data_IF_880676584937
#
_entry.id   IF_880676584937
#
_cell.length_a   1.000
_cell.length_b   1.000
_cell.length_c   1.000
_cell.angle_alpha   90.00
_cell.angle_beta   90.00
_cell.angle_gamma   90.00
#
_symmetry.space_group_name_H-M   'P 1'
#
loop_
_entity.id
_entity.type
_entity.pdbx_description
1 polymer ?
#
# COMPACT_ATOMS: atom_id res chain seq x y z
N UNK A 1 -10.29 5.95 10.89
CA UNK A 1 -8.78 6.47 11.25
C UNK A 1 -8.62 7.95 10.27
N UNK A 2 -9.21 7.86 8.96
CA UNK A 2 -9.09 9.21 8.22
C UNK A 2 -9.70 10.10 8.43
N UNK A 3 -11.01 9.90 9.13
CA UNK A 3 -11.62 11.18 9.90
C UNK A 3 -10.97 12.24 10.85
N UNK A 4 -11.08 11.16 12.05
CA UNK A 4 -9.98 11.64 12.94
C UNK A 4 -8.32 12.31 12.71
N UNK A 5 -8.32 11.94 11.59
CA UNK A 5 -6.65 12.28 11.01
C UNK A 5 -7.37 13.98 10.42
N UNK A 6 -8.48 14.29 9.68
CA UNK A 6 -8.52 15.38 8.99
C UNK A 6 -8.96 15.97 10.45
N UNK A 7 -9.53 15.73 11.12
CA UNK A 7 -10.01 17.04 12.58
C UNK A 7 -8.76 17.54 13.13
N UNK A 8 -7.84 16.27 13.49
CA UNK A 8 -6.34 16.51 14.11
C UNK A 8 -5.56 17.55 13.31
N UNK A 9 -5.79 17.71 11.70
CA UNK A 9 -4.97 18.74 10.96
C UNK A 9 -5.68 19.87 11.02
N UNK A 10 -6.99 19.79 10.70
CA UNK A 10 -7.64 21.25 11.25
C UNK A 10 -7.40 21.94 12.49
N UNK A 11 -7.48 21.14 13.90
CA UNK A 11 -7.34 21.59 14.53
C UNK A 11 -6.52 21.94 15.17
N UNK A 12 -4.84 21.78 14.34
CA UNK A 12 -3.62 22.29 14.26
C UNK A 12 -3.49 23.36 13.39
N UNK A 13 -4.16 23.14 11.97
CA UNK A 13 -4.40 24.52 11.28
C UNK A 13 -4.81 25.70 11.82
N UNK A 14 -5.94 25.53 13.03
CA UNK A 14 -6.28 26.84 13.63
C UNK A 14 -5.63 27.48 14.78
N UNK A 15 -5.12 26.78 14.98
CA UNK A 15 -4.09 27.21 15.92
C UNK A 15 -2.95 28.62 15.59
N UNK A 16 -3.03 29.29 16.01
CA UNK A 16 -1.42 30.88 15.77
C UNK A 16 -0.58 30.32 15.74
N UNK A 17 0.31 29.93 15.16
CA UNK A 17 1.84 29.55 15.82
C UNK A 17 2.93 30.09 14.51
N UNK A 18 3.89 30.06 14.28
CA UNK A 18 5.16 30.76 13.87
C UNK A 18 5.36 29.33 12.86
N UNK A 19 5.45 27.99 13.78
CA UNK A 19 6.34 26.84 13.11
C UNK A 19 5.10 25.71 13.22
N UNK A 20 4.56 24.86 12.64
CA UNK A 20 4.14 23.76 12.33
C UNK A 20 4.76 22.72 12.19
N UNK A 21 4.49 21.51 13.14
CA UNK A 21 4.98 20.12 12.60
C UNK A 21 3.76 19.21 12.38
N UNK A 22 4.02 18.46 11.60
CA UNK A 22 2.63 17.40 11.37
C UNK A 22 3.51 16.12 11.06
N UNK A 23 3.21 15.17 11.95
CA UNK A 23 3.82 13.78 11.83
C UNK A 23 2.40 12.92 11.39
N UNK A 24 3.46 12.01 10.07
CA UNK A 24 2.74 11.19 9.15
C UNK A 24 1.21 11.73 8.84
N UNK A 25 0.86 12.96 8.04
CA UNK A 25 -0.44 13.80 8.18
C UNK A 25 -1.09 13.01 7.07
N UNK A 26 -0.47 12.44 6.27
CA UNK A 26 -1.55 11.60 5.22
C UNK A 26 -1.50 10.13 5.49
N UNK A 27 -1.21 9.60 6.61
CA UNK A 27 -1.75 8.64 7.19
C UNK A 27 -3.23 8.26 7.54
N UNK A 28 -3.69 6.93 6.94
CA UNK A 28 -4.73 6.09 7.23
C UNK A 28 -6.06 7.13 6.20
N UNK A 29 -5.41 8.03 5.47
CA UNK A 29 -5.77 8.88 3.86
C UNK A 29 -5.82 8.21 2.54
N UNK A 30 -7.11 7.85 1.85
CA UNK A 30 -7.15 7.98 0.66
C UNK A 30 -6.17 8.93 -0.16
N UNK A 31 -5.91 8.47 -1.96
CA UNK A 31 -4.73 9.66 -2.43
C UNK A 31 -5.21 11.33 -2.93
N UNK A 32 -6.74 10.92 -2.83
CA UNK A 32 -7.45 11.88 -2.92
C UNK A 32 -7.30 13.14 -2.03
N UNK A 33 -7.48 12.57 -0.60
CA UNK A 33 -7.62 12.91 0.66
C UNK A 33 -6.53 13.50 0.89
N UNK A 34 -4.74 12.42 0.61
CA UNK A 34 -3.61 12.81 1.04
C UNK A 34 -3.19 14.38 -0.17
N UNK A 35 -3.44 14.06 -1.09
CA UNK A 35 -3.27 15.66 -2.24
C UNK A 35 -3.77 16.89 -1.89
N UNK A 36 -5.32 16.55 -1.22
CA UNK A 36 -5.87 18.04 -0.54
C UNK A 36 -4.93 18.29 0.29
N UNK A 37 -4.63 17.53 1.19
CA UNK A 37 -3.90 17.93 2.41
C UNK A 37 -2.64 18.37 2.10
N UNK A 38 -1.80 17.84 1.40
CA UNK A 38 -0.52 18.11 0.47
C UNK A 38 -0.90 19.62 0.09
N UNK A 39 -1.68 19.95 -0.75
CA UNK A 39 -2.07 21.68 -1.25
C UNK A 39 -2.50 22.28 0.20
N UNK A 40 -2.74 21.92 0.95
CA UNK A 40 -3.12 22.80 2.43
C UNK A 40 -2.11 23.15 3.15
N UNK A 41 -1.53 21.92 2.88
CA UNK A 41 0.10 22.40 4.05
C UNK A 41 1.03 23.27 3.00
N UNK A 42 1.13 23.20 1.69
CA UNK A 42 1.73 24.10 0.81
C UNK A 42 1.37 25.66 0.74
N UNK A 43 0.11 25.58 0.97
CA UNK A 43 -0.52 26.97 1.18
C UNK A 43 -0.06 27.45 2.59
N UNK A 44 -0.10 26.92 3.76
CA UNK A 44 0.41 27.39 5.02
C UNK A 44 1.75 27.46 4.78
N UNK A 45 2.47 26.85 3.87
CA UNK A 45 4.10 26.98 4.32
C UNK A 45 4.65 27.95 3.16
N UNK A 46 3.54 28.76 2.80
CA UNK A 46 4.11 30.27 1.97
C UNK A 46 4.23 31.65 3.04
N UNK A 47 3.56 30.63 4.01
CA UNK A 47 3.47 32.06 5.29
C UNK A 47 4.36 32.18 6.56
N UNK A 48 4.31 30.64 7.05
CA UNK A 48 4.91 29.71 7.76
C UNK A 48 5.59 28.82 7.74
N UNK A 49 6.61 28.46 8.75
CA UNK A 49 7.64 27.69 8.45
C UNK A 49 6.81 26.19 9.41
N UNK A 50 7.22 25.35 8.16
CA UNK A 50 6.36 23.69 8.59
C UNK A 50 7.26 23.11 8.20
N UNK A 51 7.19 21.84 9.19
CA UNK A 51 8.15 20.43 9.05
C UNK A 51 7.12 19.40 9.26
N UNK A 52 7.31 18.50 8.37
CA UNK A 52 6.48 17.52 8.26
C UNK A 52 7.56 15.64 8.46
N UNK A 53 7.00 15.33 8.79
CA UNK A 53 7.70 13.85 9.02
C UNK A 53 6.56 12.78 8.31
N UNK A 54 7.21 12.28 7.27
CA UNK A 54 6.64 11.44 6.34
C UNK A 54 7.52 9.91 6.02
N UNK A 55 6.56 9.17 5.38
CA UNK A 55 7.26 7.28 5.08
C UNK A 55 6.79 7.23 3.41
N UNK A 56 5.99 8.20 3.03
CA UNK A 56 5.06 8.22 1.40
C UNK A 56 6.32 9.44 0.81
N UNK A 57 6.76 7.91 -0.12
CA UNK A 57 7.80 8.96 -0.97
C UNK A 57 6.85 9.90 -2.30
N UNK A 58 5.70 9.20 -2.49
CA UNK A 58 4.54 10.18 -2.95
C UNK A 58 4.61 11.63 -2.72
N UNK A 59 4.16 11.52 -1.40
CA UNK A 59 3.96 12.74 -0.66
C UNK A 59 4.75 13.73 -0.54
N UNK A 60 5.92 13.22 -0.45
CA UNK A 60 7.59 13.57 0.11
C UNK A 60 7.54 14.79 -1.35
N UNK A 61 7.68 14.00 -2.69
CA UNK A 61 7.74 14.16 -4.18
C UNK A 61 7.25 15.15 -4.40
N UNK A 62 5.80 15.79 -4.14
CA UNK A 62 5.08 16.95 -4.28
C UNK A 62 5.19 17.85 -3.33
N UNK A 63 5.07 17.06 -1.79
CA UNK A 63 4.70 18.30 -0.58
C UNK A 63 6.37 18.90 -0.32
N UNK A 64 7.28 18.44 -0.03
CA UNK A 64 8.46 18.92 0.06
C UNK A 64 9.68 19.81 -0.64
N UNK A 65 10.34 21.19 0.02
CA UNK A 65 11.30 21.22 -1.52
C UNK A 65 12.79 21.10 -0.65
N UNK A 66 12.86 20.61 0.70
CA UNK A 66 13.70 20.30 0.89
C UNK A 66 13.89 18.81 2.11
N UNK A 67 14.60 17.76 2.16
CA UNK A 67 14.30 16.82 2.92
C UNK A 67 15.22 16.66 4.21
N UNK A 68 15.45 16.50 5.28
CA UNK A 68 16.21 15.71 6.37
C UNK A 68 16.48 14.37 5.60
N UNK A 69 17.02 13.61 5.96
CA UNK A 69 17.14 12.39 6.26
C UNK A 69 17.78 11.87 7.39
N UNK A 70 16.74 11.11 8.25
CA UNK A 70 16.91 10.71 9.69
C UNK A 70 17.85 9.12 9.39
N UNK A 71 18.84 8.76 10.01
CA UNK A 71 19.13 7.30 9.78
C UNK A 71 20.33 7.25 10.66
N UNK A 72 20.00 5.61 11.68
CA UNK A 72 20.47 5.52 12.71
C UNK A 72 20.05 3.95 12.93
N UNK A 73 20.66 3.52 14.61
CA UNK A 73 20.22 2.54 15.15
C UNK A 73 18.96 2.46 15.76
N UNK A 74 18.04 1.70 16.00
CA UNK A 74 16.76 1.70 16.39
C UNK A 74 17.08 1.19 17.95
N UNK A 75 16.43 2.60 18.63
CA UNK A 75 16.65 2.05 20.26
C UNK A 75 18.26 2.38 20.78
N UNK A 76 19.16 3.15 19.87
CA UNK A 76 20.40 3.65 20.06
C UNK A 76 20.71 4.80 19.79
N UNK A 77 20.74 5.68 18.49
CA UNK A 77 20.84 6.50 17.80
C UNK A 77 20.34 6.94 16.90
N UNK A 78 20.06 8.11 16.48
CA UNK A 78 19.70 8.55 15.33
C UNK A 78 20.26 9.83 14.56
N UNK A 79 20.26 10.17 13.82
CA UNK A 79 21.44 10.97 13.09
C UNK A 79 20.29 11.92 12.21
N UNK A 80 20.57 13.25 11.85
CA UNK A 80 19.48 14.25 11.17
C UNK A 80 20.67 14.76 10.04
N UNK A 81 20.64 14.51 8.52
CA UNK A 81 21.52 14.72 7.59
C UNK A 81 21.23 16.18 7.23
N UNK A 82 22.23 16.65 6.66
CA UNK A 82 22.07 18.43 6.20
C UNK A 82 21.11 18.19 5.54
N UNK A 83 20.06 19.62 5.22
CA UNK A 83 18.69 19.82 4.39
C UNK A 83 19.34 19.12 2.94
N UNK A 84 18.49 19.28 1.54
CA UNK A 84 18.53 18.69 0.87
C UNK A 84 17.58 18.56 -0.46
N UNK A 85 18.34 19.01 -2.03
CA UNK A 85 16.69 19.42 -2.38
C UNK A 85 16.12 17.75 -2.43
N UNK A 86 14.71 17.57 -2.39
CA UNK A 86 13.73 16.41 -2.60
C UNK A 86 14.10 15.27 -3.35
N UNK A 87 14.83 15.85 -4.65
CA UNK A 87 15.20 14.92 -6.04
C UNK A 87 16.66 13.81 -5.40
N UNK A 88 17.52 15.15 -4.88
CA UNK A 88 18.63 14.42 -4.58
C UNK A 88 18.26 13.83 -3.29
N UNK A 89 18.24 14.22 -2.09
CA UNK A 89 17.46 13.45 -1.05
C UNK A 89 16.52 12.44 -1.23
N UNK A 90 15.53 12.00 -2.03
CA UNK A 90 15.00 11.35 -2.11
C UNK A 90 15.87 10.00 -3.05
N UNK A 91 16.40 10.25 -3.94
CA UNK A 91 17.32 9.42 -5.07
C UNK A 91 18.98 8.79 -3.39
N UNK A 92 19.15 9.51 -3.09
CA UNK A 92 20.14 8.96 -1.85
C UNK A 92 19.15 7.97 -0.88
N UNK A 93 18.45 8.44 -0.48
CA UNK A 93 17.70 7.40 0.48
C UNK A 93 17.26 6.39 0.05
N UNK A 94 16.99 5.81 -1.43
CA UNK A 94 16.79 4.79 -2.37
C UNK A 94 17.90 4.02 -2.83
N UNK A 95 19.06 4.60 -2.96
CA UNK A 95 20.26 3.86 -3.00
C UNK A 95 20.91 3.31 -1.96
N UNK A 96 20.18 3.58 -0.58
CA UNK A 96 20.85 3.11 0.84
C UNK A 96 22.33 3.63 0.95
N UNK A 97 22.51 5.09 0.18
CA UNK A 97 24.02 5.79 0.27
C UNK A 97 24.15 6.86 0.38
N UNK A 98 25.00 7.92 1.58
CA UNK A 98 24.99 9.23 1.67
C UNK A 98 25.93 9.04 0.79
N UNK A 99 26.00 9.76 -0.01
CA UNK A 99 27.52 10.28 -0.28
C UNK A 99 28.33 11.53 0.25
N UNK A 100 27.67 12.41 1.04
CA UNK A 100 28.26 13.83 1.26
C UNK A 100 28.65 13.24 3.29
N UNK A 101 28.04 12.27 3.36
CA UNK A 101 28.08 11.80 4.82
C UNK A 101 29.22 10.43 4.76
N UNK A 102 30.02 10.21 3.41
CA UNK A 102 29.98 8.79 3.20
C UNK A 102 29.05 7.75 3.94
N UNK A 103 28.25 7.61 4.09
CA UNK A 103 27.47 6.41 4.92
C UNK A 103 26.45 5.49 4.28
N UNK A 104 26.55 4.17 4.44
CA UNK A 104 25.79 3.14 4.11
C UNK A 104 24.56 3.04 4.97
N UNK A 105 23.53 3.71 4.67
CA UNK A 105 22.14 3.58 5.59
C UNK A 105 21.58 1.98 5.16
N UNK A 106 21.80 1.01 3.99
CA UNK A 106 21.43 0.15 4.16
C UNK A 106 22.10 -0.98 2.94
N UNK A 107 22.39 -2.01 2.84
CA UNK A 107 23.37 -2.65 2.10
C UNK A 107 22.47 -2.30 0.83
N UNK A 108 21.87 -2.77 0.36
CA UNK A 108 20.66 -3.02 -0.87
C UNK A 108 19.66 -2.17 -1.53
N UNK A 109 19.97 -1.41 -2.71
CA UNK A 109 19.39 -0.30 -2.37
C UNK A 109 17.58 -0.99 -3.27
N UNK A 110 16.87 0.34 -3.12
CA UNK A 110 15.44 -0.06 -2.91
C UNK A 110 15.38 -0.03 -4.68
N UNK A 111 15.11 -0.94 -5.26
CA UNK A 111 14.92 -0.95 -6.91
C UNK A 111 13.36 -1.40 -7.14
N UNK A 112 12.09 -0.79 -7.53
CA UNK A 112 11.22 -0.77 -8.83
C UNK A 112 11.48 -1.78 -9.53
N UNK A 113 11.05 -2.76 -8.83
CA UNK A 113 11.10 -3.86 -10.78
C UNK A 113 10.09 -3.50 -11.60
N UNK A 114 10.53 -3.44 -12.52
CA UNK A 114 9.33 -3.32 -13.54
C UNK A 114 8.56 -4.36 -13.94
N UNK A 115 7.67 -4.09 -14.30
CA UNK A 115 6.15 -4.82 -14.44
C UNK A 115 6.37 -5.70 -15.68
N UNK A 116 6.60 -6.87 -15.62
CA UNK A 116 5.99 -7.82 -16.89
C UNK A 116 4.58 -7.45 -17.25
N UNK A 117 3.74 -7.30 -17.94
CA UNK A 117 2.60 -7.31 -18.52
C UNK A 117 2.60 -9.22 -18.92
N UNK A 118 1.62 -9.62 -17.79
CA UNK A 118 1.60 -11.08 -17.61
C UNK A 118 0.43 -10.93 -19.30
N UNK A 119 0.79 -12.24 -19.98
CA UNK A 119 -0.56 -12.55 -20.68
C UNK A 119 -1.65 -13.26 -19.84
N UNK A 120 -3.17 -12.74 -19.97
CA UNK A 120 -3.64 -13.49 -19.61
C UNK A 120 -3.60 -14.66 -20.16
N UNK A 121 -3.67 -15.64 -19.26
CA UNK A 121 -3.04 -17.05 -19.29
C UNK A 121 -4.81 -17.45 -19.16
N UNK A 122 -4.45 -19.15 -20.28
CA UNK A 122 -6.09 -19.43 -20.37
C UNK A 122 -5.99 -20.49 -18.93
N UNK A 123 -5.56 -20.42 -18.28
CA UNK A 123 -5.77 -20.95 -16.71
C UNK A 123 -7.35 -20.87 -16.19
N UNK A 124 -7.92 -22.10 -15.44
CA UNK A 124 -9.09 -22.05 -15.21
C UNK A 124 -9.19 -20.58 -13.76
N UNK A 125 -10.40 -19.96 -13.68
CA UNK A 125 -9.99 -18.87 -12.73
C UNK A 125 -10.14 -19.80 -11.24
N UNK A 126 -9.56 -19.35 -10.17
CA UNK A 126 -9.86 -19.41 -8.78
C UNK A 126 -10.52 -19.13 -8.55
N UNK A 127 -11.65 -17.99 -8.21
CA UNK A 127 -12.51 -16.95 -7.67
C UNK A 127 -13.43 -16.36 -8.94
N UNK A 128 -14.55 -16.80 -9.19
CA UNK A 128 -15.35 -16.02 -10.04
C UNK A 128 -16.61 -15.30 -8.92
N UNK A 129 -17.23 -13.88 -9.69
CA UNK A 129 -18.51 -13.51 -8.98
C UNK A 129 -19.02 -13.13 -10.68
N UNK A 130 -20.14 -12.38 -10.07
CA UNK A 130 -21.28 -11.56 -11.14
C UNK A 130 -22.35 -11.00 -10.22
N UNK A 131 -22.63 -9.92 -10.89
CA UNK A 131 -23.71 -9.36 -10.63
C UNK A 131 -24.11 -8.79 -8.81
N UNK A 132 -22.64 -8.85 -8.07
CA UNK A 132 -22.76 -8.92 -6.58
C UNK A 132 -23.59 -7.65 -5.78
N UNK A 133 -24.41 -7.19 -5.44
CA UNK A 133 -25.43 -6.25 -4.48
C UNK A 133 -25.45 -6.43 -3.15
N UNK A 134 -24.64 -5.89 -2.14
CA UNK A 134 -24.98 -5.66 -1.53
C UNK A 134 -25.43 -4.29 -0.10
N UNK A 135 -26.51 -4.31 0.53
CA UNK A 135 -26.59 -3.06 0.77
C UNK A 135 -26.52 -3.49 2.61
N UNK A 136 -26.31 -2.16 2.94
CA UNK A 136 -25.29 -1.95 4.52
C UNK A 136 -25.86 -0.71 5.02
N UNK A 137 -27.32 -0.73 5.50
CA UNK A 137 -27.81 0.56 6.34
C UNK A 137 -28.15 1.75 4.80
N UNK A 138 -27.95 2.39 4.35
CA UNK A 138 -27.58 3.75 4.07
C UNK A 138 -26.58 3.07 2.53
N UNK A 139 -26.06 2.49 2.50
CA UNK A 139 -24.94 2.28 1.84
C UNK A 139 -25.50 0.91 0.99
N UNK A 140 -25.19 0.72 -0.14
CA UNK A 140 -24.97 0.02 -1.44
C UNK A 140 -23.59 -0.41 -2.07
N UNK A 141 -23.49 -1.74 -2.22
CA UNK A 141 -22.35 -2.00 -2.82
C UNK A 141 -22.84 -2.53 -4.31
N UNK A 142 -22.35 -2.84 -5.71
CA UNK A 142 -22.34 -3.23 -6.89
C UNK A 142 -20.80 -4.07 -7.24
N UNK A 143 -21.01 -4.88 -8.14
CA UNK A 143 -19.96 -5.39 -8.76
C UNK A 143 -20.69 -6.14 -10.13
N UNK A 144 -20.01 -5.42 -11.33
CA UNK A 144 -20.20 -6.71 -12.44
C UNK A 144 -19.48 -7.87 -12.48
N UNK A 145 -19.61 -8.70 -13.19
CA UNK A 145 -19.06 -10.06 -13.05
C UNK A 145 -17.27 -9.78 -12.92
N UNK A 146 -16.65 -10.78 -12.88
CA UNK A 146 -15.15 -10.57 -12.39
C UNK A 146 -13.97 -12.11 -12.46
N UNK A 147 -13.41 -12.31 -12.55
CA UNK A 147 -12.58 -13.60 -12.32
C UNK A 147 -10.68 -13.57 -11.87
N UNK A 148 -10.77 -14.01 -11.11
CA UNK A 148 -9.03 -14.16 -10.45
C UNK A 148 -8.65 -15.36 -10.97
N UNK A 149 -7.69 -15.58 -11.73
CA UNK A 149 -6.78 -16.65 -12.25
C UNK A 149 -5.87 -16.90 -11.40
N UNK A 150 -5.03 -17.99 -11.28
CA UNK A 150 -4.16 -18.51 -10.92
C UNK A 150 -2.45 -17.50 -10.83
N UNK A 151 -1.93 -17.38 -10.02
CA UNK A 151 -0.36 -16.51 -9.42
C UNK A 151 -0.94 -15.47 -10.40
N UNK A 152 -2.42 -14.51 -10.06
CA UNK A 152 -2.45 -13.36 -10.34
C UNK A 152 -2.69 -12.51 -8.66
N UNK A 153 -1.93 -11.35 -8.90
CA UNK A 153 -2.48 -10.21 -7.64
C UNK A 153 -3.30 -9.53 -8.27
N UNK A 154 -4.34 -9.30 -7.96
CA UNK A 154 -5.24 -7.97 -8.03
C UNK A 154 -4.99 -6.52 -6.89
N UNK A 155 -4.62 -5.95 -7.57
CA UNK A 155 -4.76 -4.66 -6.44
C UNK A 155 -6.04 -3.91 -6.36
N UNK A 156 -6.43 -3.57 -5.53
CA UNK A 156 -7.84 -3.09 -4.90
C UNK A 156 -7.60 -1.64 -4.52
N UNK A 157 -8.09 -0.48 -5.68
CA UNK A 157 -8.12 0.94 -5.23
C UNK A 157 -9.41 1.15 -5.26
N UNK A 158 -9.47 2.35 -5.03
CA UNK A 158 -11.02 3.79 -4.82
C UNK A 158 -10.79 4.50 -3.70
N UNK A 159 -11.62 5.24 -3.56
CA UNK A 159 -12.35 6.24 -2.31
C UNK A 159 -12.55 5.43 -1.26
N UNK A 160 -12.06 6.32 0.45
CA UNK A 160 -12.57 5.57 1.48
C UNK A 160 -14.31 5.09 1.58
N UNK A 161 -14.67 4.15 1.82
CA UNK A 161 -15.98 3.93 1.95
C UNK A 161 -17.13 3.46 0.90
N UNK A 162 -16.33 3.22 -0.14
CA UNK A 162 -16.55 2.99 -1.33
C UNK A 162 -17.15 1.11 -1.47
N UNK A 163 -16.80 0.67 -0.32
CA UNK A 163 -17.09 -0.58 0.20
C UNK A 163 -15.78 -2.13 -0.44
N UNK A 164 -14.41 -1.51 -0.65
CA UNK A 164 -13.41 -2.27 -0.79
C UNK A 164 -13.43 -3.70 -0.30
N UNK A 165 -13.44 -3.25 1.60
CA UNK A 165 -13.44 -4.41 2.52
C UNK A 165 -14.96 -5.01 2.70
N UNK A 166 -15.76 -4.61 2.47
CA UNK A 166 -16.73 -5.28 2.10
C UNK A 166 -16.82 -6.64 0.77
N UNK A 167 -16.27 -5.62 -0.33
CA UNK A 167 -16.36 -7.13 -1.28
C UNK A 167 -15.37 -8.18 -0.83
N UNK A 168 -14.14 -7.60 -0.18
CA UNK A 168 -13.25 -8.74 -0.08
C UNK A 168 -14.01 -9.74 1.20
N UNK A 169 -14.58 -8.99 2.05
CA UNK A 169 -15.04 -9.83 3.24
C UNK A 169 -16.43 -10.59 2.36
N UNK A 170 -17.45 -10.35 1.61
CA UNK A 170 -17.90 -11.15 0.53
C UNK A 170 -17.46 -12.23 -0.22
N UNK A 171 -16.02 -12.18 -1.11
CA UNK A 171 -15.52 -12.90 -1.46
C UNK A 171 -14.58 -13.77 -0.24
N UNK A 172 -14.21 -13.68 0.70
CA UNK A 172 -13.69 -14.69 1.60
C UNK A 172 -14.89 -15.00 2.31
N UNK A 173 -16.17 -15.13 2.00
CA UNK A 173 -17.51 -15.83 2.89
C UNK A 173 -17.65 -15.28 3.92
N UNK A 174 -16.94 -14.26 4.67
CA UNK A 174 -17.20 -13.94 6.11
C UNK A 174 -18.89 -13.08 5.75
N UNK A 175 -18.77 -12.35 4.54
CA UNK A 175 -20.15 -11.64 4.45
C UNK A 175 -21.17 -11.68 3.93
N UNK A 176 -22.33 -11.87 3.32
CA UNK A 176 -23.58 -12.42 2.95
C UNK A 176 -23.60 -11.50 1.91
N UNK A 177 -23.88 -11.48 0.98
CA UNK A 177 -24.47 -10.71 -0.50
C UNK A 177 -26.31 -11.19 -0.68
N UNK A 178 -26.78 -10.27 -0.88
CA UNK A 178 -27.84 -9.60 -1.30
C UNK A 178 -28.64 -10.63 -3.04
N UNK A 179 -28.09 -10.18 -3.78
CA UNK A 179 -28.07 -10.34 -4.75
C UNK A 179 -26.55 -11.10 -5.62
N UNK A 180 -26.78 -11.94 -6.76
CA UNK A 180 -25.58 -12.35 -7.50
C UNK A 180 -24.83 -13.48 -6.96
N UNK A 181 -24.18 -14.25 -7.80
CA UNK A 181 -23.36 -15.14 -7.21
C UNK A 181 -21.93 -14.83 -7.31
N UNK A 182 -21.30 -15.82 -6.16
CA UNK A 182 -19.58 -15.90 -6.05
C UNK A 182 -19.12 -18.04 -6.01
N UNK A 183 -18.10 -17.83 -6.98
CA UNK A 183 -18.04 -19.59 -6.97
C UNK A 183 -16.62 -19.48 -5.34
N UNK A 184 -17.55 -20.47 -4.81
CA UNK A 184 -16.49 -20.69 -3.11
C UNK A 184 -15.50 -21.71 -3.18
N UNK A 185 -15.41 -22.08 -4.08
CA UNK A 185 -14.61 -23.50 -3.95
C UNK A 185 -12.74 -23.27 -3.13
N UNK A 186 -12.29 -22.05 -3.83
CA UNK A 186 -10.98 -21.60 -2.79
C UNK A 186 -10.50 -21.52 -1.90
N UNK A 187 -9.93 -22.02 -0.80
CA UNK A 187 -9.63 -21.72 0.54
C UNK A 187 -8.59 -20.55 0.23
N UNK A 188 -9.04 -19.54 1.66
CA UNK A 188 -8.73 -18.30 1.60
C UNK A 188 -8.33 -18.24 2.77
N UNK A 189 -7.28 -17.41 2.68
CA UNK A 189 -6.11 -16.85 3.83
C UNK A 189 -6.28 -14.83 3.92
N UNK A 190 -7.19 -14.63 4.98
CA UNK A 190 -7.36 -13.40 5.19
C UNK A 190 -6.65 -12.69 6.56
N UNK A 191 -5.90 -11.46 5.67
CA UNK A 191 -5.55 -10.58 6.70
C UNK A 191 -5.89 -9.59 6.82
N UNK A 192 -7.02 -8.94 8.22
CA UNK A 192 -7.59 -7.79 8.36
C UNK A 192 -6.86 -6.42 8.54
N UNK A 193 -7.43 -5.22 8.25
CA UNK A 193 -7.15 -4.12 8.18
C UNK A 193 -6.13 -4.58 9.98
N UNK A 194 -7.29 -3.97 10.65
CA UNK A 194 -7.36 -4.60 12.10
C UNK A 194 -6.53 -5.65 12.55
N UNK A 195 -5.53 -5.94 13.44
CA UNK A 195 -5.20 -6.74 13.69
C UNK A 195 -4.93 -7.20 15.80
N UNK A 196 -6.71 -7.22 15.87
CA UNK A 196 -7.09 -8.03 17.29
C UNK A 196 -6.25 -8.97 17.55
N UNK A 197 -4.97 -9.18 17.70
CA UNK A 197 -4.57 -10.48 18.40
C UNK A 197 -4.05 -10.27 19.63
N UNK A 198 -5.29 -10.98 20.54
CA UNK A 198 -4.98 -11.22 21.74
C UNK A 198 -4.00 -12.76 22.06
N UNK A 199 -2.60 -12.66 21.65
CA UNK A 199 -1.90 -13.58 21.81
C UNK A 199 -1.09 -13.42 22.87
N UNK A 200 -0.94 -14.10 24.00
CA UNK A 200 0.06 -13.75 25.22
C UNK A 200 1.12 -14.75 24.91
N UNK A 201 2.12 -14.49 24.28
CA UNK A 201 3.32 -15.08 24.17
C UNK A 201 3.80 -14.42 23.56
N UNK A 202 5.39 -14.94 22.05
CA UNK A 202 6.31 -14.35 21.65
C UNK A 202 5.75 -14.18 20.25
N UNK A 203 5.96 -14.25 19.40
CA UNK A 203 6.24 -14.11 17.95
C UNK A 203 6.50 -15.43 17.29
N UNK A 204 7.31 -16.00 17.63
CA UNK A 204 7.95 -17.56 17.50
C UNK A 204 6.67 -18.59 18.22
N UNK A 205 6.00 -18.64 19.32
CA UNK A 205 4.82 -19.06 19.85
C UNK A 205 3.54 -18.97 19.02
N UNK A 206 3.12 -17.45 17.95
CA UNK A 206 2.48 -17.21 17.11
C UNK A 206 2.37 -17.60 15.61
N UNK A 207 3.93 -17.74 15.53
CA UNK A 207 3.93 -18.46 14.00
C UNK A 207 3.93 -20.26 14.10
N UNK A 208 4.15 -21.11 15.38
CA UNK A 208 4.21 -22.02 15.44
C UNK A 208 2.75 -22.49 15.93
N UNK A 209 1.78 -21.72 16.50
CA UNK A 209 0.74 -21.89 16.63
C UNK A 209 -0.25 -21.66 15.17
N UNK A 210 0.17 -20.92 14.08
CA UNK A 210 -0.58 -20.72 13.17
C UNK A 210 -0.37 -21.13 11.89
N UNK A 211 1.08 -21.75 12.03
CA UNK A 211 1.78 -22.36 10.76
C UNK A 211 2.25 -23.52 10.95
N UNK A 212 2.12 -23.91 11.89
CA UNK A 212 3.33 -25.47 12.63
C UNK A 212 4.54 -25.01 12.00
N UNK A 213 5.18 -26.28 11.79
CA UNK A 213 6.83 -26.34 11.13
C UNK A 213 6.92 -25.29 9.72
N UNK A 214 5.84 -24.91 8.93
CA UNK A 214 5.85 -24.44 7.88
C UNK A 214 6.83 -23.63 7.73
N UNK A 215 6.58 -22.50 8.51
CA UNK A 215 7.48 -20.99 8.47
C UNK A 215 8.67 -21.16 8.69
N UNK A 216 9.60 -22.14 9.48
CA UNK A 216 10.57 -22.96 9.06
C UNK A 216 11.68 -23.17 7.82
N UNK A 217 10.50 -23.77 6.90
CA UNK A 217 11.06 -23.90 5.84
C UNK A 217 11.71 -23.34 5.09
N UNK A 218 12.87 -23.93 4.19
CA UNK A 218 14.02 -22.97 3.61
C UNK A 218 13.30 -22.01 3.17
N UNK A 219 12.79 -21.84 1.88
CA UNK A 219 12.18 -21.05 0.83
C UNK A 219 11.10 -19.72 1.55
N UNK A 220 10.13 -20.26 2.28
CA UNK A 220 9.47 -19.73 3.00
C UNK A 220 10.17 -18.83 4.25
N UNK A 221 11.17 -19.20 4.84
CA UNK A 221 11.93 -18.71 5.72
C UNK A 221 12.69 -17.24 4.96
N UNK A 222 13.36 -17.49 4.09
CA UNK A 222 14.06 -16.43 3.13
C UNK A 222 13.34 -15.65 2.19
N UNK A 223 12.44 -15.90 1.46
CA UNK A 223 11.15 -14.97 1.21
C UNK A 223 10.17 -14.09 1.69
N UNK A 224 9.88 -14.84 3.01
CA UNK A 224 9.36 -14.06 3.92
C UNK A 224 9.57 -13.92 5.01
N UNK A 225 10.05 -15.05 6.24
CA UNK A 225 10.44 -14.49 7.26
C UNK A 225 11.69 -13.39 7.66
N UNK A 226 12.54 -13.51 6.76
CA UNK A 226 13.77 -12.89 6.82
C UNK A 226 13.53 -11.25 5.97
N UNK A 227 13.12 -11.76 4.75
CA UNK A 227 12.76 -10.69 3.73
C UNK A 227 12.02 -9.58 4.80
N UNK A 228 10.87 -9.73 5.38
CA UNK A 228 9.89 -8.85 6.49
C UNK A 228 10.66 -8.57 7.78
N UNK A 229 12.03 -9.37 8.11
CA UNK A 229 12.55 -8.72 9.22
C UNK A 229 11.84 -9.41 10.59
N UNK A 230 11.29 -10.87 10.38
CA UNK A 230 10.57 -11.33 11.21
C UNK A 230 11.23 -12.40 11.98
N UNK A 231 12.49 -13.10 11.93
CA UNK A 231 13.66 -13.55 12.17
C UNK A 231 13.45 -12.97 13.90
N UNK A 232 13.54 -11.70 13.30
CA UNK A 232 14.87 -10.54 14.65
C UNK A 232 13.59 -10.56 15.43
N UNK A 233 12.06 -10.56 15.48
CA UNK A 233 10.95 -10.57 16.64
C UNK A 233 10.52 -11.81 17.51
N UNK A 234 11.64 -12.78 16.65
CA UNK A 234 10.74 -14.09 17.44
C UNK A 234 10.88 -14.39 18.59
N UNK A 235 11.42 -13.32 19.49
CA UNK A 235 11.77 -14.02 20.81
C UNK A 235 10.87 -12.82 22.07
N UNK A 236 10.26 -11.85 21.09
CA UNK A 236 9.73 -10.12 21.41
C UNK A 236 7.86 -10.85 21.29
N UNK A 237 7.30 -10.10 22.29
CA UNK A 237 6.33 -10.38 23.20
C UNK A 237 5.18 -9.75 22.32
N UNK A 238 4.52 -10.45 21.57
CA UNK A 238 3.35 -9.82 20.42
C UNK A 238 2.64 -8.58 21.06
N UNK A 239 2.35 -8.23 22.16
CA UNK A 239 1.82 -7.21 23.07
C UNK A 239 2.27 -6.17 22.72
N UNK A 240 4.05 -6.25 22.90
CA UNK A 240 4.64 -5.23 22.73
C UNK A 240 5.00 -4.88 21.17
N UNK A 241 5.00 -5.68 20.30
CA UNK A 241 5.49 -5.24 18.79
C UNK A 241 5.13 -3.83 18.49
N UNK A 242 5.95 -3.24 17.67
CA UNK A 242 5.47 -1.60 16.99
C UNK A 242 4.18 -1.98 16.14
N UNK A 243 3.57 -0.85 15.50
CA UNK A 243 2.57 -1.20 14.46
C UNK A 243 3.10 -1.61 13.34
N UNK A 244 4.51 -1.26 12.69
CA UNK A 244 5.15 -2.29 11.70
C UNK A 244 5.38 -3.17 11.84
N UNK A 245 6.26 -3.90 13.02
CA UNK A 245 6.66 -4.81 13.74
C UNK A 245 5.27 -6.05 13.48
N UNK A 246 3.83 -5.62 13.88
CA UNK A 246 2.83 -6.46 13.86
C UNK A 246 2.60 -6.69 12.31
N UNK A 247 2.57 -5.75 11.51
CA UNK A 247 1.91 -5.52 10.28
C UNK A 247 2.75 -6.72 9.41
N UNK A 248 4.26 -6.91 10.07
CA UNK A 248 5.35 -7.84 9.17
C UNK A 248 5.18 -8.96 9.62
N UNK A 249 4.77 -9.04 11.36
CA UNK A 249 4.43 -10.41 11.35
C UNK A 249 3.33 -11.18 10.56
N UNK A 250 2.15 -10.26 10.95
CA UNK A 250 0.81 -10.35 10.29
C UNK A 250 0.84 -10.83 8.73
N UNK A 251 1.41 -10.38 7.87
CA UNK A 251 1.85 -10.64 6.76
C UNK A 251 2.32 -12.00 6.21
N UNK A 252 3.14 -12.47 7.07
CA UNK A 252 4.20 -13.69 7.37
C UNK A 252 2.78 -14.61 7.67
N UNK A 253 2.17 -14.27 9.09
CA UNK A 253 1.29 -15.57 8.82
C UNK A 253 -0.32 -15.66 7.53
N UNK A 254 -0.48 -14.97 7.07
CA UNK A 254 -1.01 -14.49 6.12
C UNK A 254 -0.59 -15.65 4.73
N UNK A 255 0.36 -15.03 4.74
CA UNK A 255 1.72 -16.19 3.52
C UNK A 255 1.48 -17.19 3.59
N UNK A 256 1.42 -17.64 5.16
CA UNK A 256 2.29 -19.01 5.48
C UNK A 256 1.27 -19.96 5.58
N UNK A 257 0.15 -20.30 5.58
CA UNK A 257 -0.93 -20.85 5.56
C UNK A 257 -1.59 -21.35 4.27
N UNK A 258 -1.86 -22.24 4.37
CA UNK A 258 -2.24 -22.93 3.27
C UNK A 258 -3.51 -22.70 2.35
N UNK A 259 -3.53 -21.92 1.71
CA UNK A 259 -4.81 -21.28 1.14
C UNK A 259 -4.30 -21.11 -0.59
N UNK A 260 -5.58 -21.10 -1.21
CA UNK A 260 -5.65 -20.95 -2.81
C UNK A 260 -5.73 -19.52 -3.43
N UNK A 261 -6.18 -18.29 -1.82
CA UNK A 261 -6.35 -16.86 -2.64
C UNK A 261 -6.04 -16.59 -1.16
N UNK A 262 -5.71 -15.07 -1.03
CA UNK A 262 -4.77 -15.10 -0.03
C UNK A 262 -5.86 -13.17 -0.35
N UNK A 263 -6.13 -12.63 0.88
CA UNK A 263 -6.70 -11.53 1.19
C UNK A 263 -5.95 -11.02 1.67
N UNK A 264 -5.39 -9.24 1.73
CA UNK A 264 -4.49 -8.51 2.04
C UNK A 264 -5.08 -7.39 2.10
N UNK A 265 -5.87 -6.85 3.43
CA UNK A 265 -6.14 -5.38 3.82
C UNK A 265 -5.08 -4.45 4.53
N UNK A 266 -4.82 -3.75 3.66
CA UNK A 266 -3.83 -2.61 3.97
C UNK A 266 -2.57 -3.17 4.18
N UNK A 267 -1.75 -4.39 3.43
CA UNK A 267 -0.71 -4.69 3.73
C UNK A 267 0.29 -3.69 3.98
N UNK A 268 0.61 -2.36 3.10
CA UNK A 268 1.42 -1.39 3.41
C UNK A 268 1.32 -0.66 4.52
N UNK A 269 0.42 -0.58 5.38
CA UNK A 269 0.17 0.61 6.48
C UNK A 269 1.38 0.23 8.08
N UNK A 270 1.85 1.05 8.06
CA UNK A 270 2.43 1.45 9.58
C UNK A 270 4.64 0.94 8.81
N UNK A 271 4.81 0.66 7.62
CA UNK A 271 5.65 -0.09 7.00
C UNK A 271 6.64 1.29 6.53
N UNK A 272 7.68 1.52 6.66
CA UNK A 272 8.22 2.17 6.17
C UNK A 272 8.53 2.01 4.65
N UNK A 273 9.13 2.76 4.44
CA UNK A 273 9.80 2.53 2.32
C UNK A 273 10.32 1.04 1.91
N UNK A 274 11.35 1.17 3.05
CA UNK A 274 11.87 -0.29 2.51
C UNK A 274 11.07 -1.42 2.73
N UNK A 275 10.08 -1.28 4.30
CA UNK A 275 9.88 -2.68 4.48
C UNK A 275 8.81 -2.65 3.57
N UNK A 276 7.82 -1.76 3.17
CA UNK A 276 6.90 -1.69 1.88
C UNK A 276 7.33 -2.91 1.09
N UNK A 277 8.60 -2.22 0.12
CA UNK A 277 9.15 -2.76 -0.95
C UNK A 277 9.07 -4.42 -0.75
N UNK A 278 9.86 -4.59 0.25
CA UNK A 278 9.44 -6.11 0.84
C UNK A 278 8.92 -6.92 1.22
N UNK A 279 7.80 -6.15 1.59
CA UNK A 279 6.46 -7.00 1.83
C UNK A 279 6.16 -7.33 0.56
N UNK A 280 5.93 -6.05 -0.76
CA UNK A 280 5.46 -6.13 -1.79
C UNK A 280 6.01 -6.97 -2.36
N UNK A 281 7.54 -7.59 -2.71
CA UNK A 281 8.34 -8.48 -2.69
C UNK A 281 7.83 -9.74 -2.19
N UNK A 282 7.71 -9.96 -0.85
CA UNK A 282 7.45 -11.07 -0.40
C UNK A 282 6.01 -11.85 -0.64
N UNK A 283 4.97 -11.19 -1.09
CA UNK A 283 3.36 -11.08 -1.80
C UNK A 283 3.88 -11.63 -2.79
N UNK A 284 4.37 -11.12 -3.80
CA UNK A 284 4.28 -11.37 -4.69
C UNK A 284 5.32 -12.93 -5.70
N UNK A 285 6.14 -13.11 -4.74
CA UNK A 285 7.43 -14.12 -4.79
C UNK A 285 6.58 -15.48 -4.09
N UNK A 286 5.57 -15.27 -3.07
CA UNK A 286 4.78 -16.18 -2.69
C UNK A 286 3.39 -16.67 -3.72
N UNK A 287 3.29 -16.05 -4.50
CA UNK A 287 1.80 -15.85 -5.48
C UNK A 287 2.64 -16.72 -6.66
N UNK A 288 3.88 -16.13 -7.12
CA UNK A 288 4.65 -17.05 -8.36
C UNK A 288 4.92 -18.03 -7.97
N UNK A 289 5.86 -18.46 -6.65
CA UNK A 289 6.68 -19.66 -6.30
C UNK A 289 5.52 -20.99 -6.63
N UNK A 290 4.36 -20.30 -5.56
CA UNK A 290 3.56 -21.69 -5.10
C UNK A 290 1.48 -21.35 -6.01
N UNK A 291 1.71 -20.91 -7.16
CA UNK A 291 0.81 -20.80 -8.34
C UNK A 291 -0.25 -20.32 -7.40
N UNK A 292 -0.53 -19.39 -6.41
CA UNK A 292 -1.77 -18.77 -5.55
C UNK A 292 -2.03 -17.62 -6.51
N UNK A 293 -2.55 -17.04 -5.48
CA UNK A 293 -3.33 -15.83 -6.09
C UNK A 293 -4.12 -14.56 -4.87
N UNK A 294 -3.66 -13.74 -5.05
CA UNK A 294 -3.93 -12.53 -4.02
C UNK A 294 -4.57 -11.22 -4.57
N UNK A 295 -5.79 -10.61 -3.09
CA UNK A 295 -6.35 -9.31 -3.76
C UNK A 295 -5.47 -8.67 -2.60
N UNK A 296 -4.91 -7.39 -3.06
CA UNK A 296 -4.22 -6.31 -2.28
C UNK A 296 -5.11 -5.29 -2.15
N UNK A 297 -5.66 -4.94 -1.22
CA UNK A 297 -6.28 -3.06 -1.01
C UNK A 297 -4.92 -2.63 -0.23
N UNK A 298 -4.26 -1.15 -0.85
CA UNK A 298 -3.62 -0.35 -0.33
C UNK A 298 -4.31 1.31 -0.94
N UNK A 299 -3.80 2.11 0.00
CA UNK A 299 -4.10 3.26 -0.49
C UNK A 299 -2.82 3.53 -0.67
N UNK A 300 -1.36 3.24 -1.11
CA UNK A 300 -0.29 3.46 -1.45
C UNK A 300 -0.08 2.79 -2.88
N UNK A 301 -0.37 3.51 -3.76
CA UNK A 301 -0.05 3.63 -4.91
C UNK A 301 1.21 3.49 -5.70
N UNK A 302 2.13 3.29 -4.96
CA UNK A 302 3.43 2.83 -5.54
C UNK A 302 3.20 1.17 -4.67
N UNK A 303 2.84 1.10 -3.69
CA UNK A 303 2.55 -0.01 -3.05
C UNK A 303 1.83 -1.09 -4.23
N UNK A 304 0.55 -1.08 -4.47
CA UNK A 304 -0.33 -1.10 -5.85
C UNK A 304 1.03 -1.43 -6.74
N UNK A 305 1.21 -0.57 -7.41
CA UNK A 305 1.89 -0.26 -9.06
C UNK A 305 2.70 -1.28 -8.57
N UNK A 306 3.45 -1.97 -7.86
CA UNK A 306 4.73 -2.69 -7.24
C UNK A 306 3.81 -4.17 -7.41
N UNK A 307 3.02 -4.50 -6.66
CA UNK A 307 2.18 -5.57 -6.44
C UNK A 307 1.59 -6.31 -7.27
N UNK A 308 0.79 -5.90 -8.00
CA UNK A 308 -0.52 -5.70 -8.45
C UNK A 308 -0.35 -6.53 -10.20
N UNK A 309 -0.66 -7.40 -10.86
CA UNK A 309 -0.62 -7.82 -12.01
C UNK A 309 -1.93 -7.29 -13.07
N UNK A 310 -3.41 -6.78 -11.57
CA UNK A 310 -4.76 -6.26 -12.60
C UNK A 310 -4.78 -5.15 -11.69
N UNK A 311 -6.20 -4.60 -11.66
CA UNK A 311 -6.41 -3.93 -10.65
C UNK A 311 -8.10 -4.15 -10.63
N UNK A 312 -8.62 -4.33 -9.73
CA UNK A 312 -9.93 -3.88 -9.37
C UNK A 312 -10.83 -2.63 -8.96
N UNK A 313 -11.20 -1.63 -9.17
CA UNK A 313 -11.67 -0.33 -9.26
C UNK A 313 -12.91 0.19 -8.37
N UNK A 314 -12.54 0.67 -7.50
CA UNK A 314 -14.07 1.18 -6.78
C UNK A 314 -14.25 2.40 -7.18
N UNK A 315 -15.34 2.73 -7.39
CA UNK A 315 -15.83 4.20 -7.72
C UNK A 315 -17.26 4.52 -7.49
N UNK A 316 -17.85 5.65 -6.65
CA UNK A 316 -18.79 6.11 -6.03
C UNK A 316 -18.95 7.15 -5.28
N UNK A 317 -19.47 7.53 -3.80
CA UNK A 317 -19.62 8.17 -2.75
C UNK A 317 -19.51 7.29 -1.70
N UNK A 318 -18.37 8.03 -0.99
CA UNK A 318 -17.89 7.31 0.44
C UNK A 318 -19.12 7.20 1.29
N UNK A 319 -19.82 5.92 1.88
CA UNK A 319 -20.65 5.80 2.49
C UNK A 319 -21.86 6.08 1.94
N UNK A 320 -22.43 6.02 0.71
CA UNK A 320 -23.58 6.40 0.06
C UNK A 320 -23.78 4.92 -1.04
N UNK A 321 -22.65 5.19 -2.21
CA UNK A 321 -22.41 3.84 -2.88
C UNK A 321 -21.72 3.70 -3.15
N UNK A 322 -20.83 2.22 -3.73
CA UNK A 322 -19.88 1.99 -4.79
C UNK A 322 -19.70 0.69 -5.39
N UNK A 323 -19.14 0.59 -6.59
CA UNK A 323 -18.90 -0.53 -7.88
C UNK A 323 -17.75 -0.49 -7.84
N UNK A 324 -17.47 -1.76 -7.99
CA UNK A 324 -16.72 -2.78 -8.14
C UNK A 324 -16.59 -2.51 -9.52
N UNK A 325 -15.69 -2.58 -10.19
CA UNK A 325 -15.47 -2.78 -11.61
C UNK A 325 -13.91 -3.37 -11.89
N UNK A 326 -13.90 -4.08 -13.33
CA UNK A 326 -12.69 -4.98 -12.94
C UNK A 326 -13.05 -6.55 -13.17
N UNK A 327 -11.72 -7.35 -13.16
CA UNK A 327 -10.34 -6.75 -13.06
C UNK A 327 -10.31 -6.06 -14.45
N UNK A 328 -9.12 -4.94 -14.11
CA UNK A 328 -8.43 -4.70 -15.64
C UNK A 328 -7.38 -4.61 -15.55
N UNK A 329 -6.76 -4.64 -17.00
CA UNK A 329 -5.25 -4.61 -16.95
C UNK A 329 -4.74 -3.52 -15.92
N UNK A 330 -3.28 -3.56 -15.68
CA UNK A 330 -3.02 -2.86 -14.61
C UNK A 330 -2.66 -0.95 -15.17
N UNK A 331 -2.40 -1.02 -16.16
CA UNK A 331 -2.56 0.04 -17.02
C UNK A 331 -3.91 1.00 -17.20
N UNK A 332 -4.69 0.00 -17.66
CA UNK A 332 -6.12 0.58 -17.64
C UNK A 332 -7.00 0.93 -16.24
N UNK A 333 -6.32 -0.07 -15.48
CA UNK A 333 -6.77 -0.22 -13.93
C UNK A 333 -6.43 1.36 -13.30
N UNK A 334 -4.94 1.28 -13.42
CA UNK A 334 -4.16 2.39 -12.99
C UNK A 334 -4.58 4.02 -13.60
N UNK A 335 -4.99 4.05 -15.07
CA UNK A 335 -5.35 5.42 -15.59
C UNK A 335 -7.06 5.10 -15.26
N UNK A 336 -7.97 4.91 -15.29
CA UNK A 336 -8.97 4.54 -14.77
C UNK A 336 -9.08 5.40 -13.56
N UNK A 337 -8.30 4.98 -12.92
CA UNK A 337 -8.32 5.14 -11.09
C UNK A 337 -7.77 6.78 -10.63
N UNK A 338 -6.50 6.94 -11.41
CA UNK A 338 -5.58 8.15 -11.49
C UNK A 338 -6.69 9.17 -12.01
N UNK A 339 -7.51 8.81 -12.99
CA UNK A 339 -8.05 10.00 -13.82
C UNK A 339 -9.75 10.21 -12.77
N UNK A 340 -9.97 9.10 -12.05
CA UNK A 340 -11.27 9.37 -11.01
C UNK A 340 -10.52 10.31 -9.88
N UNK A 341 -9.40 10.35 -9.37
CA UNK A 341 -8.72 11.23 -8.26
C UNK A 341 -7.85 12.82 -8.77
N UNK A 342 -8.15 12.00 -10.01
CA UNK A 342 -7.28 13.70 -10.51
C UNK A 342 -6.20 14.12 -10.52
N UNK A 343 -5.62 12.77 -10.45
CA UNK A 343 -3.57 12.67 -9.92
C UNK A 343 -2.97 11.93 -11.78
N UNK A 344 -2.15 12.77 -11.91
CA UNK A 344 -0.81 11.61 -12.90
C UNK A 344 0.41 11.35 -12.41
N UNK A 345 0.73 9.91 -12.96
CA UNK A 345 1.72 9.83 -12.64
C UNK A 345 2.65 9.45 -13.07
N UNK A 346 3.55 8.91 -12.91
CA UNK A 346 4.77 8.85 -14.06
C UNK A 346 5.64 7.88 -13.89
N UNK A 347 6.70 7.32 -14.32
CA UNK A 347 7.80 6.62 -14.23
C UNK A 347 9.10 6.98 -14.16
N UNK A 348 10.40 7.53 -13.50
CA UNK A 348 11.41 8.54 -13.30
C UNK A 348 12.16 7.32 -14.43
N UNK A 349 12.43 8.71 -15.57
CA UNK A 349 13.44 7.65 -16.59
C UNK A 349 15.07 6.63 -15.81
N UNK A 350 15.65 7.67 -14.72
CA UNK A 350 16.66 6.61 -14.11
C UNK A 350 16.74 5.71 -13.36
N UNK A 351 15.55 6.07 -12.38
CA UNK A 351 15.37 5.03 -11.38
C UNK A 351 13.98 4.26 -11.35
N UNK A 352 13.54 4.49 -12.18
CA UNK A 352 12.18 3.88 -12.42
C UNK A 352 11.35 4.12 -11.88
N UNK A 353 11.57 4.39 -10.69
CA UNK A 353 10.47 4.92 -9.69
C UNK A 353 9.24 5.08 -10.03
N UNK A 354 8.23 4.96 -9.54
CA UNK A 354 6.58 5.80 -9.86
C UNK A 354 6.55 7.44 -8.88
N UNK A 355 6.23 8.20 -9.84
CA UNK A 355 6.54 9.45 -9.43
C UNK A 355 4.94 10.12 -9.43
N UNK A 356 4.11 10.83 -8.39
CA UNK A 356 3.61 11.89 -8.87
C UNK A 356 3.65 13.27 -9.76
N UNK A 357 3.01 13.88 -10.38
CA UNK A 357 3.29 15.12 -10.88
C UNK A 357 2.79 15.90 -10.42
N UNK A 358 3.89 17.45 -10.12
CA UNK A 358 3.30 18.29 -9.70
C UNK A 358 2.19 19.07 -10.33
N UNK A 359 1.19 18.90 -9.63
CA UNK A 359 0.04 19.71 -10.18
C UNK A 359 0.62 21.27 -11.21
N UNK A 360 -0.38 21.01 -12.27
CA UNK A 360 0.15 22.03 -13.35
C UNK A 360 1.67 22.38 -13.93
N UNK A 361 2.26 21.11 -13.43
CA UNK A 361 3.48 21.26 -14.31
C UNK A 361 3.17 21.12 -15.60
N UNK A 362 4.50 20.95 -16.53
CA UNK A 362 4.10 20.79 -18.08
C UNK A 362 3.98 19.37 -18.33
N UNK A 363 4.47 18.21 -17.46
CA UNK A 363 3.89 16.69 -17.80
C UNK A 363 2.73 16.56 -17.29
N UNK A 364 2.23 17.07 -16.02
CA UNK A 364 0.73 17.04 -16.00
C UNK A 364 -0.07 17.24 -16.78
N UNK A 365 0.20 18.77 -16.86
CA UNK A 365 -0.84 19.26 -18.53
C UNK A 365 -0.76 18.38 -19.88
N UNK A 366 0.61 17.88 -19.93
CA UNK A 366 0.37 16.76 -21.28
C UNK A 366 -0.43 15.81 -20.97
N UNK A 367 -0.29 14.87 -19.59
CA UNK A 367 -0.52 13.39 -19.58
C UNK A 367 -2.91 13.93 -19.58
N UNK A 368 -2.82 14.98 -18.99
CA UNK A 368 -4.19 15.60 -18.52
C UNK A 368 -4.98 15.34 -20.00
N UNK A 369 -4.08 16.61 -20.89
CA UNK A 369 -4.47 16.38 -22.61
C UNK A 369 -4.62 15.33 -23.20
N UNK A 370 -3.65 14.59 -22.79
CA UNK A 370 -3.68 12.94 -23.63
C UNK A 370 -4.59 11.83 -22.98
N UNK A 371 -5.02 12.41 -22.02
CA UNK A 371 -5.80 11.08 -21.13
C UNK A 371 -5.60 10.38 -20.52
N UNK A 372 -3.64 10.09 -20.34
CA UNK A 372 -2.94 8.98 -20.18
C UNK A 372 -2.20 9.80 -18.51
N UNK A 373 -3.52 9.16 -17.80
CA UNK A 373 -2.57 9.93 -16.58
C UNK A 373 -2.25 8.84 -15.55
N UNK A 374 -1.34 7.46 -16.21
CA UNK A 374 -0.40 6.99 -15.96
C UNK A 374 0.60 6.36 -17.20
N UNK A 375 1.77 7.10 -17.12
CA UNK A 375 2.89 6.71 -18.06
C UNK A 375 3.69 5.98 -18.02
N UNK A 376 3.94 5.73 -18.23
CA UNK A 376 5.60 4.26 -18.30
C UNK A 376 6.87 4.60 -19.10
N UNK A 377 6.31 5.48 -19.91
CA UNK A 377 7.22 6.04 -21.22
C UNK A 377 7.17 7.28 -20.84
N UNK A 378 8.57 7.81 -20.15
CA UNK A 378 8.46 9.66 -19.87
C UNK A 378 10.26 9.81 -19.67
#
# INVERSE_FOLDING_TARGET
GGELQRVAICATLLRDADVYFFDEPSSYLDIHERMRIVKIIQQLAEEKRVIVIEHDLAVLDVLADLIHIVYGVKGAYGIFTPARNTRKAINAYLDGFLPEQNVRIREKPISFLRHRDRKAGSESPVIQWGGLRKALGEFTLTSGEGAVHRSEVVGVVGSNGTGKSTMIKILAGEQEYDEGWVTADATISYKPQHIDVDIDGTVQLWLDSELGPRWRSGEFNVNVIKALGVDQLLTKRVKKLSGGERQAVSIAVCLGRDADLYLLDEPSAHLDANARMEAAKAIRRTMEANEKSAFVIDHDVYFIDIVSDSLLVFEGEGGVHGTANGPFNLRDGMNRFLSGVDVTFRRDHDSKRPRINKNESRKDREQRSSGDYYSYDS
#
